data_IF_495599962712
#
_entry.id   IF_495599962712
#
_cell.length_a   1.000
_cell.length_b   1.000
_cell.length_c   1.000
_cell.angle_alpha   90.00
_cell.angle_beta   90.00
_cell.angle_gamma   90.00
#
_symmetry.space_group_name_H-M   'P 1'
#
loop_
_entity.id
_entity.type
_entity.pdbx_description
1 polymer ?
#
# COMPACT_ATOMS: atom_id res chain seq x y z
N UNK A 1 -5.91 29.55 24.02
CA UNK A 1 -3.95 28.59 24.34
C UNK A 1 -3.53 28.64 22.94
N UNK A 2 -2.91 29.45 23.04
CA UNK A 2 -1.59 29.88 21.86
C UNK A 2 -0.97 28.96 21.27
N UNK A 3 -1.01 29.49 19.74
CA UNK A 3 -0.24 28.56 18.90
C UNK A 3 1.39 28.57 19.29
N UNK A 4 1.76 27.31 18.77
CA UNK A 4 2.97 26.87 18.70
C UNK A 4 3.02 25.10 17.78
N UNK A 5 3.98 24.90 16.84
CA UNK A 5 4.88 25.60 15.93
C UNK A 5 5.11 24.61 14.81
N UNK A 6 5.36 24.74 13.81
CA UNK A 6 5.59 23.68 12.50
C UNK A 6 5.75 22.32 12.97
N UNK A 7 4.80 21.85 12.44
CA UNK A 7 4.96 20.22 12.31
C UNK A 7 5.87 19.28 12.52
N UNK A 8 6.59 19.01 12.47
CA UNK A 8 7.44 17.56 12.38
C UNK A 8 7.02 16.85 11.34
N UNK A 9 7.79 17.19 10.18
CA UNK A 9 7.53 16.02 8.73
C UNK A 9 7.69 15.13 9.13
N UNK A 10 6.96 14.09 8.94
CA UNK A 10 7.40 12.41 8.78
C UNK A 10 8.33 12.19 7.62
N UNK A 11 9.08 11.04 8.00
CA UNK A 11 10.39 10.50 7.52
C UNK A 11 10.34 10.30 6.29
N UNK A 12 9.41 10.13 5.63
CA UNK A 12 9.02 10.09 4.41
C UNK A 12 9.15 11.34 3.86
N UNK A 13 8.48 12.10 4.27
CA UNK A 13 8.56 14.10 3.62
C UNK A 13 9.82 14.39 4.03
N UNK A 14 10.48 14.12 5.02
CA UNK A 14 11.95 14.42 4.67
C UNK A 14 12.84 14.07 4.01
N UNK A 15 12.53 12.51 3.47
CA UNK A 15 13.07 11.47 2.34
C UNK A 15 13.00 12.73 1.16
N UNK A 16 11.48 12.87 0.84
CA UNK A 16 11.43 13.38 -0.41
C UNK A 16 12.11 14.63 -0.40
N UNK A 17 12.07 15.59 0.57
CA UNK A 17 12.54 17.19 0.78
C UNK A 17 14.37 16.83 0.19
N UNK A 18 14.64 16.07 0.09
CA UNK A 18 16.14 15.83 0.10
C UNK A 18 16.34 15.05 -2.01
N UNK A 19 15.65 14.70 -2.38
CA UNK A 19 15.06 14.72 -3.44
C UNK A 19 15.07 15.91 -4.27
N UNK A 20 14.32 16.89 -3.95
CA UNK A 20 14.65 18.25 -4.31
C UNK A 20 15.54 18.82 -4.18
N UNK A 21 16.92 18.53 -3.95
CA UNK A 21 17.79 19.02 -4.02
C UNK A 21 18.54 18.59 -5.49
N UNK A 22 18.08 17.33 -5.92
CA UNK A 22 18.34 16.53 -7.34
C UNK A 22 17.91 17.37 -8.58
N UNK A 23 17.11 18.01 -8.42
CA UNK A 23 16.42 18.33 -9.52
C UNK A 23 15.49 17.18 -10.85
N UNK A 24 14.93 16.62 -9.43
CA UNK A 24 14.30 15.20 -10.39
C UNK A 24 13.49 15.64 -11.23
N UNK A 25 13.42 14.73 -12.97
CA UNK A 25 12.61 14.80 -13.64
C UNK A 25 11.72 14.21 -13.40
N UNK A 26 10.05 14.71 -14.21
CA UNK A 26 9.36 14.10 -14.06
C UNK A 26 9.18 12.85 -14.12
N UNK A 27 9.74 12.27 -15.43
CA UNK A 27 10.07 10.88 -15.31
C UNK A 27 10.12 9.81 -14.55
N UNK A 28 11.68 11.11 -13.36
CA UNK A 28 11.98 9.72 -12.47
C UNK A 28 11.19 9.86 -11.17
N UNK A 29 10.01 11.29 -11.48
CA UNK A 29 8.83 10.97 -10.33
C UNK A 29 7.91 10.02 -10.34
N UNK A 30 7.64 9.62 -12.03
CA UNK A 30 6.75 8.35 -12.24
C UNK A 30 7.21 6.92 -11.85
N UNK A 31 8.90 6.98 -12.24
CA UNK A 31 9.42 5.77 -11.64
C UNK A 31 9.64 5.75 -10.56
N UNK A 32 9.91 5.95 -9.63
CA UNK A 32 9.60 6.40 -8.27
C UNK A 32 8.33 5.71 -7.48
N UNK A 33 7.27 6.63 -8.41
CA UNK A 33 6.16 6.05 -8.02
C UNK A 33 5.61 4.63 -8.52
N UNK A 34 6.10 4.11 -9.48
CA UNK A 34 5.93 2.72 -10.22
C UNK A 34 6.66 1.79 -9.19
N UNK A 35 7.94 2.21 -8.83
CA UNK A 35 9.00 1.46 -7.85
C UNK A 35 8.16 1.27 -6.36
N UNK A 36 6.94 2.34 -5.74
CA UNK A 36 6.48 2.25 -4.69
C UNK A 36 5.37 1.24 -4.97
N UNK A 37 4.43 1.38 -5.91
CA UNK A 37 3.74 0.62 -6.29
C UNK A 37 4.32 -0.70 -6.76
N UNK A 38 4.60 -1.00 -7.57
CA UNK A 38 5.69 -2.82 -7.31
C UNK A 38 5.90 -3.10 -5.78
N UNK A 39 6.74 -2.16 -5.13
CA UNK A 39 6.98 -2.86 -3.63
C UNK A 39 5.62 -2.91 -2.72
N UNK A 40 4.49 -2.11 -2.68
CA UNK A 40 3.48 -2.70 -1.71
C UNK A 40 2.64 -3.74 -2.81
N UNK A 41 2.71 -3.63 -4.26
CA UNK A 41 1.87 -4.80 -4.37
C UNK A 41 2.35 -6.29 -4.36
N UNK A 42 4.43 -6.31 -4.38
CA UNK A 42 4.63 -7.64 -3.64
C UNK A 42 4.33 -7.74 -2.01
N UNK A 43 4.47 -6.50 -1.66
CA UNK A 43 4.13 -6.71 -0.35
C UNK A 43 2.50 -7.80 0.27
N UNK A 44 1.57 -6.79 -0.48
CA UNK A 44 0.34 -7.66 -0.61
C UNK A 44 0.44 -8.88 -1.05
N UNK A 45 1.05 -9.56 -2.13
CA UNK A 45 1.16 -10.81 -2.38
C UNK A 45 1.95 -11.73 -1.15
N UNK A 46 2.64 -11.20 -0.58
CA UNK A 46 3.30 -12.32 0.49
C UNK A 46 2.34 -11.94 1.34
N UNK A 47 1.98 -11.14 2.23
CA UNK A 47 1.00 -11.17 3.20
C UNK A 47 -0.60 -12.12 2.84
N UNK A 48 -0.70 -12.33 2.07
CA UNK A 48 -2.49 -12.33 1.27
C UNK A 48 -1.56 -14.49 0.99
N UNK A 49 -0.46 -14.46 0.78
CA UNK A 49 0.30 -16.31 0.78
C UNK A 49 0.02 -16.54 2.49
N UNK A 50 0.84 -15.70 3.03
CA UNK A 50 0.83 -15.81 4.46
C UNK A 50 -0.40 -16.37 5.18
N UNK A 51 -1.35 -15.07 4.60
CA UNK A 51 -2.95 -15.39 5.70
C UNK A 51 -3.59 -16.49 4.29
N UNK A 52 -3.31 -17.00 3.54
CA UNK A 52 -3.99 -18.29 3.37
C UNK A 52 -3.54 -19.09 3.56
N UNK A 53 -2.16 -19.35 4.12
CA UNK A 53 -1.52 -20.59 4.98
C UNK A 53 -2.16 -20.77 6.25
N UNK A 54 -1.90 -19.60 7.06
CA UNK A 54 -2.51 -19.76 8.65
C UNK A 54 -3.75 -19.92 8.59
N UNK A 55 -4.71 -19.05 7.59
CA UNK A 55 -6.26 -19.61 7.40
C UNK A 55 -6.45 -20.98 6.77
N UNK A 56 -5.75 -21.75 6.89
CA UNK A 56 -5.81 -23.10 5.85
C UNK A 56 -6.64 -22.83 4.80
N UNK A 57 -6.61 -22.06 3.69
CA UNK A 57 -7.29 -21.67 2.85
C UNK A 57 -7.16 -22.46 1.91
N UNK A 58 -8.07 -23.01 0.93
CA UNK A 58 -8.46 -24.16 0.37
C UNK A 58 -9.33 -23.93 -1.29
N UNK A 59 -9.08 -24.84 -2.13
CA UNK A 59 -10.27 -24.49 -3.16
C UNK A 59 -11.85 -24.85 -2.09
N UNK A 60 -11.87 -25.27 -1.68
CA UNK A 60 -13.47 -25.53 -0.61
C UNK A 60 -13.43 -24.17 -0.27
N UNK A 61 -12.50 -23.29 0.17
CA UNK A 61 -12.94 -22.03 0.46
C UNK A 61 -13.07 -21.18 -0.48
N UNK A 62 -12.48 -21.30 -1.85
CA UNK A 62 -12.72 -21.05 -3.18
C UNK A 62 -14.09 -20.82 -3.22
N UNK A 63 -14.72 -22.26 -3.47
CA UNK A 63 -16.02 -22.55 -3.80
C UNK A 63 -17.41 -21.83 -2.38
N UNK A 64 -16.91 -22.26 -1.56
CA UNK A 64 -17.78 -20.91 -0.19
C UNK A 64 -17.99 -20.04 -0.65
N UNK A 65 -16.67 -18.65 -0.92
CA UNK A 65 -16.96 -17.58 -1.43
C UNK A 65 -17.37 -17.12 -2.46
N UNK A 66 -17.75 -18.52 -3.52
CA UNK A 66 -18.68 -18.10 -5.12
C UNK A 66 -19.68 -17.90 -4.85
N UNK A 67 -20.05 -18.82 -3.85
CA UNK A 67 -21.60 -18.66 -3.56
C UNK A 67 -21.99 -17.69 -2.39
N UNK A 68 -21.18 -17.08 -1.79
CA UNK A 68 -21.21 -15.81 -1.15
C UNK A 68 -21.56 -14.45 -2.07
N UNK A 69 -22.44 -13.39 -2.07
CA UNK A 69 -23.12 -12.64 -2.63
C UNK A 69 -22.41 -11.20 -1.51
N UNK A 70 -20.64 -11.16 -1.71
CA UNK A 70 -20.17 -10.52 -0.81
C UNK A 70 -20.11 -8.78 -1.57
N UNK A 71 -20.63 -8.76 -2.65
CA UNK A 71 -20.65 -7.89 -3.58
C UNK A 71 -21.85 -6.84 -3.63
N UNK A 72 -22.72 -7.81 -3.67
CA UNK A 72 -24.23 -7.25 -4.02
C UNK A 72 -24.92 -7.68 -2.66
N UNK A 73 -24.41 -7.76 -1.41
CA UNK A 73 -25.35 -7.25 0.03
C UNK A 73 -25.35 -6.37 -0.11
N UNK A 74 -27.07 -5.89 -0.05
CA UNK A 74 -27.69 -4.85 0.15
C UNK A 74 -27.41 -4.30 2.03
N UNK A 75 -26.51 -3.72 2.55
CA UNK A 75 -26.75 -2.69 3.57
C UNK A 75 -27.72 -2.12 3.71
#
# INVERSE_FOLDING_TARGET
>A
MAAQGLSSLSNLQQELLKLYAYNVSDDQILEIRQLLADYFAQKIDREMNQLWQEKSWNEQTIESWKQEHLRSSKA
#
